data_IF_849551164843
#
_entry.id   IF_849551164843
#
_cell.length_a   1.000
_cell.length_b   1.000
_cell.length_c   1.000
_cell.angle_alpha   90.00
_cell.angle_beta   90.00
_cell.angle_gamma   90.00
#
_symmetry.space_group_name_H-M   'P 1'
#
loop_
_entity.id
_entity.type
_entity.pdbx_description
1 polymer ?
#
# COMPACT_ATOMS: atom_id res chain seq x y z
N UNK A 1 7.24 -24.02 8.85
CA UNK A 1 8.51 -24.02 8.03
C UNK A 1 7.40 -22.71 6.90
N UNK A 2 7.86 -21.92 7.16
CA UNK A 2 7.10 -20.20 6.57
C UNK A 2 8.10 -20.12 5.06
N UNK A 3 7.65 -20.62 4.32
CA UNK A 3 8.33 -20.41 2.99
C UNK A 3 8.04 -18.69 2.36
N UNK A 4 9.10 -18.10 2.49
CA UNK A 4 9.90 -16.93 1.65
C UNK A 4 9.85 -16.81 0.85
N UNK A 5 8.96 -16.80 -0.64
CA UNK A 5 9.15 -16.90 -1.91
C UNK A 5 10.16 -15.64 -2.21
N UNK A 6 11.05 -16.51 -2.83
CA UNK A 6 12.45 -15.99 -3.57
C UNK A 6 12.11 -15.01 -4.84
N UNK A 7 11.83 -13.66 -4.69
CA UNK A 7 11.70 -12.46 -5.50
C UNK A 7 13.00 -11.91 -5.48
N UNK A 8 13.67 -12.00 -6.52
CA UNK A 8 15.03 -11.26 -7.11
C UNK A 8 14.61 -10.18 -7.06
N UNK A 9 14.70 -9.00 -5.75
CA UNK A 9 15.01 -7.87 -5.97
C UNK A 9 16.34 -7.55 -5.84
N UNK A 10 16.38 -6.95 -7.29
CA UNK A 10 17.59 -5.73 -7.50
C UNK A 10 17.21 -4.65 -6.96
N UNK A 11 18.04 -4.36 -6.10
CA UNK A 11 18.25 -3.08 -4.95
C UNK A 11 17.33 -2.23 -4.72
N UNK A 12 15.78 -3.21 -4.19
CA UNK A 12 15.13 -2.50 -3.11
C UNK A 12 14.99 -2.23 -1.59
N UNK A 13 15.78 -2.21 -1.15
CA UNK A 13 15.95 -2.18 0.39
C UNK A 13 14.58 -1.67 0.90
N UNK A 14 13.38 -2.49 1.26
CA UNK A 14 12.30 -2.35 2.10
C UNK A 14 12.19 -2.02 3.05
N UNK A 15 12.60 -1.17 3.73
CA UNK A 15 12.65 -0.76 5.30
C UNK A 15 10.87 -0.70 5.37
N UNK A 16 10.33 -1.54 5.04
CA UNK A 16 8.94 -2.15 5.67
C UNK A 16 8.89 -1.76 7.26
N UNK A 17 8.78 -1.03 7.80
CA UNK A 17 8.36 -1.28 9.76
C UNK A 17 7.00 -1.53 9.73
N UNK A 18 6.07 -1.74 8.37
CA UNK A 18 5.00 -1.51 8.46
C UNK A 18 4.30 -3.15 9.21
N UNK A 19 3.86 -3.18 10.33
CA UNK A 19 3.90 -4.42 11.01
C UNK A 19 2.91 -5.36 10.38
N UNK A 20 1.59 -4.87 9.72
CA UNK A 20 0.59 -5.46 9.06
C UNK A 20 -0.17 -4.09 7.84
N UNK A 21 -0.06 -4.26 7.14
CA UNK A 21 -0.71 -3.91 5.90
C UNK A 21 -2.40 -3.68 6.04
N UNK A 22 -3.42 -2.43 6.29
CA UNK A 22 -4.26 -2.47 6.39
C UNK A 22 -5.45 -3.15 5.66
N UNK A 23 -5.07 -4.47 5.04
CA UNK A 23 -6.02 -5.36 4.33
C UNK A 23 -5.38 -6.82 4.10
N UNK A 24 -6.05 -7.38 4.14
CA UNK A 24 -5.30 -9.03 4.21
C UNK A 24 -5.03 -9.71 3.28
N UNK A 25 -5.69 -9.32 1.65
CA UNK A 25 -4.94 -9.52 0.57
C UNK A 25 -4.97 -8.61 -0.51
N UNK A 26 -4.55 -8.69 -1.66
CA UNK A 26 -4.65 -7.77 -2.93
C UNK A 26 -6.13 -7.93 -3.43
N UNK A 27 -7.05 -9.09 -3.13
CA UNK A 27 -7.88 -8.90 -3.82
C UNK A 27 -9.39 -7.95 -2.73
N UNK A 28 -9.18 -7.98 -1.59
CA UNK A 28 -9.54 -7.32 -0.53
C UNK A 28 -9.43 -5.89 -1.00
N UNK A 29 -8.32 -5.58 -1.32
CA UNK A 29 -7.61 -3.99 -2.14
C UNK A 29 -8.72 -3.21 -3.03
N UNK A 30 -9.16 -4.63 -4.29
CA UNK A 30 -9.64 -4.91 -5.51
C UNK A 30 -11.32 -4.56 -5.24
N UNK A 31 -11.66 -5.08 -4.12
CA UNK A 31 -12.89 -4.59 -4.00
C UNK A 31 -13.11 -3.82 -2.43
N UNK A 32 -12.36 -3.19 -1.80
CA UNK A 32 -12.52 -1.94 -1.32
C UNK A 32 -12.87 -0.72 -2.01
N UNK A 33 -13.87 -0.01 -1.30
CA UNK A 33 -14.70 1.28 -1.74
C UNK A 33 -13.93 2.83 -1.29
N UNK A 34 -13.93 3.73 -2.05
CA UNK A 34 -13.06 5.19 -1.90
C UNK A 34 -12.65 5.30 -0.64
N UNK A 35 -13.66 5.25 0.37
CA UNK A 35 -13.31 5.71 1.58
C UNK A 35 -12.61 4.93 2.26
N UNK A 36 -12.38 3.35 2.31
CA UNK A 36 -11.40 3.01 2.65
C UNK A 36 -10.35 2.44 1.64
N UNK A 37 -10.01 2.97 0.50
CA UNK A 37 -8.49 3.15 -0.12
C UNK A 37 -7.94 4.10 0.55
N UNK A 38 -8.69 5.58 0.73
CA UNK A 38 -8.81 6.52 1.51
C UNK A 38 -7.89 6.11 2.61
N UNK A 39 -8.57 5.40 3.72
CA UNK A 39 -8.48 5.47 4.77
C UNK A 39 -6.84 4.43 5.08
N UNK A 40 -6.65 3.40 4.17
CA UNK A 40 -5.46 2.55 4.04
C UNK A 40 -4.38 3.62 3.34
N UNK A 41 -4.66 4.59 2.65
CA UNK A 41 -3.69 5.73 1.87
C UNK A 41 -3.10 6.56 3.39
N UNK A 42 -3.91 6.70 3.58
CA UNK A 42 -3.67 7.46 5.47
C UNK A 42 -2.92 6.40 6.17
N UNK A 43 -2.77 5.32 6.75
CA UNK A 43 -2.36 4.41 7.57
C UNK A 43 -1.17 4.33 6.85
N UNK A 44 -0.95 3.92 5.71
CA UNK A 44 0.15 3.86 5.07
C UNK A 44 1.23 5.03 4.68
N UNK A 45 0.67 6.22 5.10
CA UNK A 45 1.33 7.80 4.68
C UNK A 45 1.85 7.89 6.15
N UNK A 46 1.44 7.83 7.21
CA UNK A 46 1.95 7.60 8.54
C UNK A 46 2.97 6.61 9.06
N UNK A 47 3.69 5.82 8.33
CA UNK A 47 4.56 5.17 8.08
C UNK A 47 5.40 5.52 7.10
N UNK A 48 5.26 5.76 6.02
CA UNK A 48 5.91 6.13 4.65
C UNK A 48 6.67 7.43 4.87
N UNK A 49 7.98 7.67 4.53
CA UNK A 49 8.85 8.98 4.40
C UNK A 49 7.70 9.96 3.15
N UNK A 50 8.22 11.14 3.45
CA UNK A 50 7.17 12.20 2.63
C UNK A 50 7.12 12.26 1.07
N UNK A 51 8.82 11.32 0.65
CA UNK A 51 8.70 10.91 -1.01
C UNK A 51 7.39 10.45 -1.51
N UNK A 52 7.30 9.03 -0.42
CA UNK A 52 6.65 8.00 -0.95
C UNK A 52 5.17 8.71 -0.49
N UNK A 53 4.73 9.21 -0.17
CA UNK A 53 3.19 9.42 0.20
C UNK A 53 2.16 8.99 -0.50
N UNK A 54 1.38 8.38 -0.64
CA UNK A 54 0.01 8.09 -1.40
C UNK A 54 -0.81 9.16 -1.62
N UNK A 55 -0.96 9.73 -2.72
CA UNK A 55 -1.97 10.66 -2.93
C UNK A 55 -4.08 10.17 -2.43
N UNK A 56 -4.13 10.65 -1.55
CA UNK A 56 -5.32 10.03 -1.27
C UNK A 56 -6.53 11.26 -0.83
N UNK A 57 -6.19 12.83 -1.67
CA UNK A 57 -7.32 13.42 -2.39
C UNK A 57 -8.65 12.97 -2.65
N UNK A 58 -9.60 13.70 -2.39
CA UNK A 58 -10.92 13.67 -2.31
C UNK A 58 -11.32 13.54 -3.56
N UNK A 59 -10.70 14.20 -4.60
CA UNK A 59 -10.48 14.62 -6.06
C UNK A 59 -10.22 13.03 -6.86
N UNK A 60 -9.20 12.53 -5.90
CA UNK A 60 -8.79 11.45 -6.32
C UNK A 60 -9.40 10.40 -7.25
N UNK A 61 -9.37 9.45 -8.13
CA UNK A 61 -10.59 8.14 -8.61
C UNK A 61 -9.71 7.13 -7.47
N UNK A 62 -10.77 6.32 -6.94
CA UNK A 62 -10.65 5.00 -6.42
C UNK A 62 -9.37 4.09 -7.03
N UNK A 63 -9.63 4.22 -8.09
CA UNK A 63 -8.29 3.31 -8.97
C UNK A 63 -6.59 3.69 -8.94
N UNK A 64 -6.85 5.25 -9.10
CA UNK A 64 -5.15 5.80 -8.50
C UNK A 64 -4.99 5.72 -7.10
N UNK A 65 -5.54 5.77 -6.47
CA UNK A 65 -5.15 5.67 -5.05
C UNK A 65 -4.84 4.09 -4.90
N UNK A 66 -5.49 3.24 -5.57
CA UNK A 66 -5.13 1.70 -5.68
C UNK A 66 -3.82 1.16 -5.91
N UNK A 67 -3.48 2.19 -7.06
CA UNK A 67 -2.70 1.47 -8.26
C UNK A 67 -1.01 2.26 -7.24
N UNK A 68 -1.31 3.88 -6.35
CA UNK A 68 -0.28 4.00 -5.69
C UNK A 68 0.02 3.38 -4.45
N UNK A 69 -0.88 2.60 -4.15
CA UNK A 69 -0.81 1.37 -2.65
C UNK A 69 -0.01 0.42 -3.31
N UNK A 70 -0.75 -0.15 -4.36
CA UNK A 70 0.14 -1.45 -4.59
C UNK A 70 1.52 -0.81 -5.34
N UNK A 71 1.96 0.27 -5.52
CA UNK A 71 3.23 0.34 -5.65
C UNK A 71 4.10 0.48 -4.69
N UNK A 72 3.01 0.85 -3.67
CA UNK A 72 4.14 1.31 -1.99
C UNK A 72 4.22 -0.28 -1.21
N UNK A 73 3.50 -0.94 -1.44
CA UNK A 73 3.48 -2.51 -0.96
C UNK A 73 3.83 -3.67 -1.67
#
# INVERSE_FOLDING_TARGET
IALLSEVSVDDAIVVSTLATAPFCCHADLLTMSAPQLTAVARVLNESLPPSLRINAEPSCPPGQIRVEIETVV
#
